data_IF_748702308894
#
_entry.id   IF_748702308894
#
_cell.length_a   1.000
_cell.length_b   1.000
_cell.length_c   1.000
_cell.angle_alpha   90.00
_cell.angle_beta   90.00
_cell.angle_gamma   90.00
#
_symmetry.space_group_name_H-M   'P 1'
#
loop_
_entity.id
_entity.type
_entity.pdbx_description
1 polymer ?
#
# COMPACT_ATOMS: atom_id res chain seq x y z
N UNK A 1 -8.72 27.72 -29.22
CA UNK A 1 -8.67 27.18 -27.98
C UNK A 1 -9.59 26.13 -28.28
N UNK A 2 -8.75 24.88 -27.93
CA UNK A 2 -9.46 23.55 -28.43
C UNK A 2 -9.94 22.87 -27.21
N UNK A 3 -10.78 22.35 -26.89
CA UNK A 3 -11.84 22.01 -26.27
C UNK A 3 -11.93 20.52 -25.59
N UNK A 4 -10.05 19.86 -26.03
CA UNK A 4 -10.02 18.76 -25.30
C UNK A 4 -8.67 18.71 -24.18
N UNK A 5 -8.54 19.52 -23.85
CA UNK A 5 -7.43 19.83 -22.68
C UNK A 5 -7.71 19.57 -21.14
N UNK A 6 -8.80 18.76 -21.24
CA UNK A 6 -8.54 18.13 -19.66
C UNK A 6 -8.78 16.86 -19.80
N UNK A 7 -7.39 16.56 -19.55
CA UNK A 7 -6.60 15.55 -19.78
C UNK A 7 -6.33 15.22 -18.24
N UNK A 8 -7.22 15.31 -17.31
CA UNK A 8 -7.53 14.59 -16.00
C UNK A 8 -7.37 13.47 -15.97
N UNK A 9 -6.41 12.69 -16.05
CA UNK A 9 -6.12 11.50 -16.05
C UNK A 9 -6.70 10.78 -14.52
N UNK A 10 -7.68 9.62 -14.51
CA UNK A 10 -8.50 9.63 -13.44
C UNK A 10 -8.04 8.84 -12.35
N UNK A 11 -6.90 8.52 -12.48
CA UNK A 11 -5.91 7.95 -11.20
C UNK A 11 -5.17 9.00 -10.52
N UNK A 12 -5.65 10.78 -10.53
CA UNK A 12 -4.77 11.65 -10.37
C UNK A 12 -6.54 11.87 -9.13
N UNK A 13 -7.39 11.48 -9.19
CA UNK A 13 -8.52 11.27 -8.08
C UNK A 13 -8.89 10.64 -7.42
N UNK A 14 -8.13 10.42 -5.54
CA UNK A 14 -8.15 9.61 -4.87
C UNK A 14 -9.78 9.00 -4.66
N UNK A 15 -10.82 9.57 -4.80
CA UNK A 15 -12.15 8.74 -5.34
C UNK A 15 -12.22 7.56 -6.02
N UNK A 16 -11.37 7.52 -7.21
CA UNK A 16 -11.15 6.91 -8.31
C UNK A 16 -10.10 5.55 -7.67
N UNK A 17 -9.23 6.02 -6.62
CA UNK A 17 -8.82 5.00 -6.51
C UNK A 17 -9.40 4.19 -4.87
N UNK A 18 -10.38 4.84 -4.24
CA UNK A 18 -11.22 4.58 -3.02
C UNK A 18 -12.38 3.47 -3.88
N UNK A 19 -12.42 3.94 -5.08
CA UNK A 19 -13.50 3.12 -5.65
C UNK A 19 -12.69 1.33 -6.25
N UNK A 20 -11.69 1.89 -7.02
CA UNK A 20 -11.32 0.47 -7.28
C UNK A 20 -10.75 -0.53 -6.28
N UNK A 21 -10.10 0.34 -5.39
CA UNK A 21 -9.98 -0.60 -3.69
C UNK A 21 -10.73 -1.00 -3.39
N UNK A 22 -12.51 -0.59 -3.51
CA UNK A 22 -13.63 -1.09 -3.09
C UNK A 22 -13.89 -2.49 -3.69
N UNK A 23 -13.77 -1.63 -5.38
CA UNK A 23 -14.41 -3.21 -6.52
C UNK A 23 -13.67 -4.69 -6.27
N UNK A 24 -11.85 -3.95 -6.03
CA UNK A 24 -11.23 -5.08 -5.58
C UNK A 24 -11.87 -6.39 -3.94
N UNK A 25 -11.67 -5.45 -3.34
CA UNK A 25 -12.10 -5.67 -1.95
C UNK A 25 -13.95 -6.76 -1.75
N UNK A 26 -14.35 -6.22 -2.83
CA UNK A 26 -15.67 -6.94 -2.62
C UNK A 26 -15.50 -8.10 -3.73
N UNK A 27 -14.34 -8.99 -3.89
CA UNK A 27 -14.08 -9.80 -4.07
C UNK A 27 -14.90 -9.94 -6.05
N UNK A 28 -15.59 -8.41 -6.38
CA UNK A 28 -16.10 -8.73 -7.71
C UNK A 28 -14.63 -8.97 -8.69
N UNK A 29 -13.45 -8.57 -8.06
CA UNK A 29 -12.57 -8.26 -9.07
C UNK A 29 -11.12 -9.34 -8.66
N UNK A 30 -10.46 -10.34 -9.61
CA UNK A 30 -9.97 -10.71 -8.88
C UNK A 30 -8.54 -9.66 -8.37
N UNK A 31 -8.21 -9.50 -6.50
CA UNK A 31 -7.55 -8.71 -6.45
C UNK A 31 -6.28 -8.79 -6.92
N UNK A 32 -5.96 -7.94 -8.10
CA UNK A 32 -4.18 -7.74 -8.81
C UNK A 32 -3.91 -6.99 -8.01
N UNK A 33 -2.32 -7.17 -6.92
CA UNK A 33 -2.04 -6.29 -6.37
C UNK A 33 -1.83 -4.44 -7.03
N UNK A 34 -0.84 -5.63 -8.79
CA UNK A 34 -0.63 -4.64 -9.45
C UNK A 34 -0.94 -3.30 -9.49
N UNK A 35 -2.24 -2.79 -9.51
CA UNK A 35 -2.84 -1.45 -8.99
C UNK A 35 -2.36 -0.63 -7.84
N UNK A 36 -2.60 -1.30 -6.58
CA UNK A 36 -2.22 -0.72 -5.64
C UNK A 36 -0.34 -0.63 -5.44
N UNK A 37 0.15 -1.86 -5.66
CA UNK A 37 1.67 -1.49 -5.99
C UNK A 37 1.90 -0.16 -6.81
N UNK A 38 1.23 -0.24 -8.11
CA UNK A 38 2.05 0.88 -9.20
C UNK A 38 1.58 2.29 -8.41
N UNK A 39 0.33 2.23 -8.03
CA UNK A 39 0.14 3.86 -7.13
C UNK A 39 1.09 4.10 -6.12
N UNK A 40 1.56 3.16 -5.45
CA UNK A 40 2.15 3.33 -4.51
C UNK A 40 3.40 3.52 -4.48
N UNK A 41 4.53 2.80 -5.77
CA UNK A 41 5.66 3.41 -6.62
C UNK A 41 5.37 5.17 -7.03
N UNK A 42 3.86 4.84 -8.08
CA UNK A 42 3.96 6.34 -8.31
C UNK A 42 3.97 7.61 -7.54
N UNK A 43 3.45 7.14 -5.75
CA UNK A 43 3.27 8.35 -5.01
C UNK A 43 4.75 8.46 -4.25
N UNK A 44 5.47 7.54 -4.32
CA UNK A 44 6.88 7.87 -3.14
C UNK A 44 8.20 7.01 -4.02
N UNK A 45 8.06 6.54 -5.07
CA UNK A 45 9.54 6.28 -5.83
C UNK A 45 9.69 6.86 -7.00
N UNK A 46 8.59 7.46 -7.64
CA UNK A 46 8.50 8.57 -8.90
C UNK A 46 9.10 10.17 -8.68
N UNK A 47 9.53 10.90 -9.65
CA UNK A 47 9.88 12.02 -8.70
C UNK A 47 8.71 12.92 -9.42
N UNK A 48 8.20 13.92 -8.94
CA UNK A 48 7.47 14.67 -8.61
C UNK A 48 7.82 15.85 -8.59
N UNK A 49 9.10 16.46 -9.51
CA UNK A 49 9.56 17.79 -8.54
C UNK A 49 8.91 18.82 -9.73
N UNK A 50 8.19 18.54 -10.95
CA UNK A 50 7.68 19.43 -12.14
C UNK A 50 5.87 19.59 -12.08
N UNK A 51 5.57 18.54 -10.74
CA UNK A 51 4.46 18.10 -10.42
C UNK A 51 3.28 19.34 -9.68
N UNK A 52 2.44 19.38 -9.69
CA UNK A 52 1.56 20.43 -8.75
C UNK A 52 1.43 19.81 -7.84
N UNK A 53 1.19 20.82 -6.55
CA UNK A 53 1.33 20.17 -4.91
C UNK A 53 0.08 19.64 -5.19
N UNK A 54 -0.87 19.84 -5.83
CA UNK A 54 -2.44 18.84 -5.91
C UNK A 54 -2.28 17.76 -6.63
N UNK A 55 -1.37 17.80 -7.35
CA UNK A 55 -1.09 16.17 -8.14
C UNK A 55 -0.33 15.60 -7.31
N UNK A 56 0.30 15.74 -6.25
CA UNK A 56 1.66 15.02 -5.33
C UNK A 56 0.30 14.66 -4.41
N UNK A 57 -0.24 15.36 -4.22
CA UNK A 57 -1.55 15.44 -2.87
C UNK A 57 -2.25 14.63 -3.50
N UNK A 58 -2.62 14.05 -4.94
CA UNK A 58 -3.55 12.86 -5.56
C UNK A 58 -2.96 11.87 -5.13
N UNK A 59 -1.54 11.74 -5.40
CA UNK A 59 -0.73 10.41 -5.60
C UNK A 59 -0.99 9.73 -4.12
N UNK A 60 -0.60 10.28 -3.43
CA UNK A 60 -0.32 10.49 -1.79
C UNK A 60 -1.74 10.16 -1.20
N UNK A 61 -2.81 10.66 -1.58
CA UNK A 61 -4.21 10.37 -0.88
C UNK A 61 -4.72 8.95 -1.79
N UNK A 62 -4.34 8.81 -3.47
CA UNK A 62 -4.54 7.47 -4.29
C UNK A 62 -4.04 6.37 -3.24
N UNK A 63 -2.77 6.20 -2.89
CA UNK A 63 -2.09 5.36 -2.08
C UNK A 63 -2.32 5.28 -1.15
N UNK A 64 -3.08 6.25 -0.46
CA UNK A 64 -3.81 5.73 1.41
C UNK A 64 -4.91 5.27 1.02
N UNK A 65 -5.41 5.20 0.02
CA UNK A 65 -7.44 4.22 -0.16
C UNK A 65 -6.93 2.90 -0.64
N UNK A 66 -5.34 2.51 -1.35
CA UNK A 66 -5.34 0.98 -0.97
C UNK A 66 -5.21 0.66 -0.21
N UNK A 67 -4.47 0.95 0.92
CA UNK A 67 -4.20 0.68 1.97
C UNK A 67 -5.09 1.00 3.62
N UNK A 68 -6.37 1.55 3.28
CA UNK A 68 -7.20 1.68 3.64
C UNK A 68 -8.64 1.09 3.47
N UNK A 69 -8.81 0.70 2.30
CA UNK A 69 -9.75 -0.30 1.84
C UNK A 69 -9.23 -1.51 1.23
N UNK A 70 -7.96 -1.97 1.69
CA UNK A 70 -7.49 -2.97 0.98
C UNK A 70 -5.98 -3.40 1.32
N UNK A 71 -5.50 -2.79 2.72
CA UNK A 71 -4.44 -3.13 3.99
C UNK A 71 -3.74 -4.46 3.76
N UNK A 72 -4.96 -5.36 4.45
CA UNK A 72 -4.79 -6.62 4.61
C UNK A 72 -4.27 -7.75 3.27
N UNK A 73 -5.08 -7.15 2.00
CA UNK A 73 -5.18 -7.74 0.75
C UNK A 73 -4.09 -7.70 -0.01
N UNK A 74 -3.66 -6.24 0.64
CA UNK A 74 -2.05 -5.64 -0.24
C UNK A 74 -0.99 -6.25 0.71
N UNK A 75 -1.23 -6.67 2.21
CA UNK A 75 -0.17 -7.12 2.65
C UNK A 75 -0.14 -8.48 2.68
N UNK A 76 -1.17 -9.71 2.33
CA UNK A 76 -1.20 -10.81 1.84
C UNK A 76 -0.31 -10.74 0.44
N UNK A 77 -0.76 -10.27 -0.29
CA UNK A 77 -0.14 -10.09 -1.42
C UNK A 77 1.57 -9.99 -1.96
N UNK A 78 1.55 -9.12 -0.96
CA UNK A 78 3.43 -8.90 -0.71
C UNK A 78 4.05 -9.70 -0.10
N UNK A 79 3.33 -10.68 0.31
CA UNK A 79 3.95 -12.10 1.15
C UNK A 79 4.03 -12.99 0.04
N UNK A 80 3.38 -13.28 -0.75
CA UNK A 80 3.25 -14.33 -2.29
C UNK A 80 4.03 -13.79 -2.69
N UNK A 81 5.28 -14.68 -3.00
CA UNK A 81 6.15 -15.04 -4.28
C UNK A 81 5.13 -14.62 -5.82
N UNK A 82 4.98 -13.79 -6.10
CA UNK A 82 4.27 -13.82 -7.58
C UNK A 82 5.39 -14.15 -8.50
N UNK A 83 5.41 -15.13 -9.29
CA UNK A 83 6.05 -16.12 -10.45
C UNK A 83 6.24 -14.66 -11.91
N UNK A 84 6.21 -13.69 -11.31
CA UNK A 84 6.74 -12.76 -12.24
C UNK A 84 7.48 -12.28 -12.18
N UNK A 85 8.77 -12.46 -13.36
CA UNK A 85 10.31 -12.51 -12.87
C UNK A 85 10.63 -10.45 -13.57
N UNK A 86 9.42 -9.94 -13.57
CA UNK A 86 9.62 -8.11 -13.72
C UNK A 86 9.16 -7.89 -12.69
N UNK A 87 8.64 -7.98 -11.42
CA UNK A 87 7.87 -7.07 -10.15
C UNK A 87 7.88 -7.18 -8.66
N UNK A 88 8.95 -8.58 -8.87
CA UNK A 88 9.30 -8.30 -6.91
C UNK A 88 10.63 -9.08 -7.28
N UNK A 89 11.89 -8.40 -6.67
CA UNK A 89 13.17 -9.05 -6.19
C UNK A 89 12.65 -9.58 -4.77
N UNK A 90 13.29 -11.27 -5.45
CA UNK A 90 13.48 -11.93 -3.48
C UNK A 90 12.48 -11.03 -2.46
N UNK A 91 11.44 -11.91 -2.24
CA UNK A 91 10.42 -11.63 -0.82
C UNK A 91 11.35 -10.95 0.64
N UNK A 92 12.57 -10.68 0.74
CA UNK A 92 12.71 -10.08 1.59
C UNK A 92 12.69 -8.39 1.28
N UNK A 93 12.63 -8.18 0.29
CA UNK A 93 11.97 -6.70 -0.62
C UNK A 93 10.31 -6.57 -0.03
N UNK A 94 9.50 -7.25 0.01
CA UNK A 94 8.60 -6.97 0.10
C UNK A 94 7.90 -6.23 1.77
N UNK A 95 8.96 -6.56 2.76
CA UNK A 95 8.77 -6.36 4.21
C UNK A 95 9.56 -4.86 4.35
N UNK A 96 10.28 -4.72 3.61
CA UNK A 96 11.42 -3.10 3.25
C UNK A 96 10.45 -2.33 2.99
N UNK A 97 9.67 -2.81 1.30
CA UNK A 97 9.05 -2.14 0.90
C UNK A 97 7.59 -1.65 1.74
N UNK A 98 7.41 -2.26 2.22
CA UNK A 98 6.31 -1.65 3.46
C UNK A 98 6.31 -0.62 4.49
N UNK A 99 7.60 -1.16 4.93
CA UNK A 99 8.39 -0.22 6.23
C UNK A 99 8.99 1.34 5.54
N UNK A 100 9.26 1.09 4.04
CA UNK A 100 9.39 2.51 3.40
C UNK A 100 8.34 3.13 2.91
N UNK A 101 7.37 2.25 2.70
CA UNK A 101 6.28 3.46 2.18
C UNK A 101 5.09 3.57 3.34
N UNK A 102 5.07 3.63 4.84
CA UNK A 102 4.90 4.02 5.50
C UNK A 102 5.71 4.97 6.36
N UNK A 103 6.77 4.60 6.54
CA UNK A 103 7.64 5.79 6.42
C UNK A 103 7.54 7.34 5.58
N UNK A 104 7.38 7.03 4.38
CA UNK A 104 7.06 8.10 3.57
C UNK A 104 5.38 8.74 3.99
N UNK A 105 4.80 8.07 4.00
CA UNK A 105 3.17 8.55 4.69
C UNK A 105 3.28 9.36 5.95
N UNK A 106 4.89 8.99 6.81
CA UNK A 106 4.52 9.77 8.41
C UNK A 106 5.51 10.85 7.45
N UNK A 107 6.30 11.03 6.45
CA UNK A 107 6.89 12.10 6.45
C UNK A 107 6.22 13.09 5.33
N UNK A 108 5.20 12.72 4.92
CA UNK A 108 4.32 13.67 4.39
C UNK A 108 3.32 14.44 5.79
N UNK A 109 3.07 13.78 6.78
CA UNK A 109 3.03 14.99 7.65
C UNK A 109 3.82 16.32 8.44
N UNK A 110 4.66 15.98 8.38
CA UNK A 110 6.61 17.15 8.07
C UNK A 110 6.10 17.83 7.19
N UNK A 111 5.96 17.36 6.23
CA UNK A 111 6.08 18.17 5.04
C UNK A 111 4.91 19.52 4.71
N UNK A 112 5.40 20.79 4.97
CA UNK A 112 4.69 22.11 5.08
C UNK A 112 3.74 22.69 3.52
N UNK A 113 4.04 21.70 2.66
CA UNK A 113 3.34 22.14 1.04
C UNK A 113 2.37 21.01 1.17
N UNK A 114 2.02 20.27 1.90
CA UNK A 114 0.70 19.17 1.89
C UNK A 114 -0.30 20.01 2.97
N UNK A 115 -1.63 20.09 2.20
CA UNK A 115 -2.74 20.05 2.93
C UNK A 115 -3.24 19.27 3.79
N UNK A 116 -4.19 19.76 5.52
CA UNK A 116 -4.44 18.58 6.31
C UNK A 116 -5.37 17.89 5.43
N UNK A 117 -6.10 17.70 4.36
CA UNK A 117 -7.07 16.54 4.12
C UNK A 117 -5.92 15.37 3.65
N UNK A 118 -5.01 15.65 2.90
CA UNK A 118 -3.80 14.93 2.19
C UNK A 118 -3.16 14.27 3.79
N UNK A 119 -2.69 15.05 4.73
CA UNK A 119 -1.93 14.64 6.00
C UNK A 119 -2.79 13.64 6.77
N UNK A 120 -3.87 14.31 6.94
CA UNK A 120 -4.98 13.23 7.65
C UNK A 120 -5.74 12.09 7.03
N UNK A 121 -5.21 11.90 6.06
CA UNK A 121 -5.49 10.56 5.29
C UNK A 121 -4.48 9.79 4.83
N UNK A 122 -3.08 10.78 5.16
CA UNK A 122 -1.35 9.57 5.23
C UNK A 122 -1.76 8.73 6.57
N UNK A 123 -1.84 10.14 7.62
CA UNK A 123 -1.60 9.27 9.44
C UNK A 123 -2.69 8.31 8.85
N UNK A 124 -3.99 8.24 8.55
CA UNK A 124 -4.68 6.86 9.04
C UNK A 124 -3.99 6.00 8.12
N UNK A 125 -3.54 6.02 7.02
CA UNK A 125 -2.73 5.03 6.53
C UNK A 125 -1.65 4.77 6.81
N UNK A 126 -0.81 5.12 7.49
CA UNK A 126 0.12 4.41 7.90
C UNK A 126 -0.22 4.47 9.29
N UNK A 127 -1.44 4.60 10.29
CA UNK A 127 -1.75 3.80 11.53
C UNK A 127 -2.49 2.70 11.21
N UNK A 128 -2.84 2.41 10.18
CA UNK A 128 -3.38 1.04 9.38
C UNK A 128 -2.22 -0.08 9.00
N UNK A 129 -1.58 0.71 8.45
CA UNK A 129 0.10 -0.10 7.98
C UNK A 129 0.65 -0.50 9.33
N UNK A 130 0.87 0.38 10.47
CA UNK A 130 1.27 0.11 11.67
C UNK A 130 0.34 -1.07 12.61
N UNK A 131 -0.80 -0.86 12.40
CA UNK A 131 -1.69 -1.54 13.11
C UNK A 131 -1.93 -3.14 12.46
N UNK A 132 -1.21 -3.36 11.12
CA UNK A 132 -1.63 -4.65 10.20
C UNK A 132 -0.48 -5.30 10.40
N UNK A 133 0.97 -4.58 10.89
CA UNK A 133 2.46 -5.28 11.59
C UNK A 133 2.06 -5.97 12.20
N UNK A 134 2.11 -5.17 13.63
CA UNK A 134 1.66 -5.31 15.12
C UNK A 134 0.61 -6.86 15.14
N UNK A 135 -0.19 -6.79 14.41
CA UNK A 135 -1.13 -8.29 13.98
C UNK A 135 -0.69 -8.91 13.36
N UNK A 136 0.07 -9.43 12.83
CA UNK A 136 0.90 -10.50 11.49
C UNK A 136 1.91 -11.21 12.25
N UNK A 137 2.18 -9.78 13.60
CA UNK A 137 3.98 -10.53 14.54
C UNK A 137 3.29 -11.59 15.50
N UNK A 138 1.96 -11.15 15.68
CA UNK A 138 1.35 -12.29 16.92
C UNK A 138 0.87 -13.78 16.09
N UNK A 139 1.05 -14.37 14.53
CA UNK A 139 0.89 -15.49 13.85
C UNK A 139 1.94 -16.03 13.91
N UNK A 140 3.12 -15.55 14.22
CA UNK A 140 4.72 -16.37 14.66
C UNK A 140 4.90 -16.71 15.53
N UNK A 141 4.48 -16.60 16.79
CA UNK A 141 4.54 -17.23 18.06
C UNK A 141 3.05 -18.04 18.69
N UNK A 142 2.41 -18.23 17.45
CA UNK A 142 1.63 -19.25 17.90
C UNK A 142 1.72 -20.50 17.09
N UNK A 143 2.32 -20.67 16.39
CA UNK A 143 2.42 -21.64 15.05
C UNK A 143 4.26 -22.63 15.28
N UNK A 144 5.13 -22.40 16.50
CA UNK A 144 6.01 -23.33 16.83
C UNK A 144 5.26 -24.75 16.88
N UNK A 145 5.43 -25.19 16.22
CA UNK A 145 4.80 -26.85 16.55
C UNK A 145 5.88 -27.50 17.92
N UNK A 146 5.25 -27.84 19.25
CA UNK A 146 5.65 -28.53 20.56
C UNK A 146 5.64 -29.50 19.98
N UNK A 147 5.92 -30.28 18.96
CA UNK A 147 5.53 -31.86 18.30
C UNK A 147 7.04 -32.45 18.03
N UNK A 148 7.59 -32.01 18.81
CA UNK A 148 9.32 -33.19 19.42
C UNK A 148 9.49 -33.35 20.41
N UNK A 149 8.79 -33.46 21.21
CA UNK A 149 9.16 -34.98 22.40
C UNK A 149 8.29 -35.90 22.39
N UNK A 150 7.99 -36.71 22.43
CA UNK A 150 7.94 -38.03 22.08
C UNK A 150 9.49 -38.81 22.98
N UNK A 151 9.04 -39.60 24.06
CA UNK A 151 10.23 -40.24 24.37
C UNK A 151 9.84 -41.56 23.78
N UNK A 152 10.99 -42.05 23.92
CA UNK A 152 11.53 -43.45 23.32
C UNK A 152 10.60 -44.87 24.20
N UNK A 153 9.85 -45.53 23.55
CA UNK A 153 9.28 -46.81 24.22
C UNK A 153 9.29 -47.52 23.10
N UNK A 154 9.65 -48.38 23.27
CA UNK A 154 10.37 -49.74 22.71
C UNK A 154 11.30 -50.53 23.29
#
# INVERSE_FOLDING_TARGET
MDPGDDDATPERFGNFHSLLAHLMNSGMWLAIPEDALRTMRRAFEESHEKESIETQEAWVMGAAQWVLWSGQVLLESLHWPYDDENIIGEGKDALEMRHTWKDEFWKVLEEMAHGEECKGIAEKAADVMESLEKGMLFQNLCCLPSFLSSPDYF
#
